data_IF_634734634903
#
_entry.id   IF_634734634903
#
_cell.length_a   1.000
_cell.length_b   1.000
_cell.length_c   1.000
_cell.angle_alpha   90.00
_cell.angle_beta   90.00
_cell.angle_gamma   90.00
#
_symmetry.space_group_name_H-M   'P 1'
#
loop_
_entity.id
_entity.type
_entity.pdbx_description
1 polymer ?
#
# COMPACT_ATOMS: atom_id res chain seq x y z
N UNK A 1 -42.10 -0.67 -44.77
CA UNK A 1 -40.35 -1.99 -44.72
C UNK A 1 -39.73 -1.28 -43.13
N UNK A 2 -39.01 -0.12 -43.95
CA UNK A 2 -37.90 0.77 -43.03
C UNK A 2 -38.24 0.75 -41.55
N UNK A 3 -39.82 1.07 -41.27
CA UNK A 3 -39.94 0.92 -39.84
C UNK A 3 -39.74 -0.34 -39.26
N UNK A 4 -40.13 -1.64 -39.89
CA UNK A 4 -39.63 -2.69 -38.98
C UNK A 4 -38.54 -3.17 -39.20
N UNK A 5 -37.47 -2.71 -40.11
CA UNK A 5 -35.99 -2.92 -40.00
C UNK A 5 -35.42 -2.13 -38.81
N UNK A 6 -35.82 -0.98 -38.84
CA UNK A 6 -35.52 -0.09 -37.47
C UNK A 6 -35.99 -0.87 -36.39
N UNK A 7 -36.77 -1.08 -36.13
CA UNK A 7 -37.41 -1.48 -34.78
C UNK A 7 -36.95 -3.06 -34.67
N UNK A 8 -36.27 -3.65 -35.72
CA UNK A 8 -36.00 -5.20 -35.39
C UNK A 8 -34.17 -4.63 -34.83
N UNK A 9 -33.67 -3.52 -35.08
CA UNK A 9 -32.17 -3.17 -35.41
C UNK A 9 -31.93 -3.08 -33.87
N UNK A 10 -33.48 -2.01 -33.19
CA UNK A 10 -33.19 -1.50 -32.32
C UNK A 10 -33.10 -2.22 -30.96
N UNK A 11 -34.10 -3.45 -31.79
CA UNK A 11 -34.24 -4.47 -30.43
C UNK A 11 -32.86 -5.61 -30.10
N UNK A 12 -32.36 -5.75 -31.69
CA UNK A 12 -31.09 -6.49 -31.76
C UNK A 12 -30.02 -5.44 -30.76
N UNK A 13 -29.65 -4.46 -30.79
CA UNK A 13 -29.09 -3.65 -30.10
C UNK A 13 -29.30 -3.66 -28.84
N UNK A 14 -30.51 -3.69 -28.06
CA UNK A 14 -30.71 -3.58 -26.85
C UNK A 14 -30.57 -5.47 -26.24
N UNK A 15 -30.54 -6.24 -26.70
CA UNK A 15 -30.17 -7.46 -26.37
C UNK A 15 -28.63 -7.74 -26.34
N UNK A 16 -28.09 -7.27 -27.54
CA UNK A 16 -26.82 -7.20 -27.28
C UNK A 16 -26.08 -6.21 -26.40
N UNK A 17 -26.66 -5.66 -25.56
CA UNK A 17 -26.45 -4.32 -24.85
C UNK A 17 -27.11 -4.51 -23.42
N UNK A 18 -27.52 -5.97 -23.53
CA UNK A 18 -28.07 -6.69 -22.29
C UNK A 18 -27.37 -8.03 -21.79
N UNK A 19 -26.95 -8.65 -23.15
CA UNK A 19 -26.02 -9.81 -23.06
C UNK A 19 -25.08 -9.02 -22.96
N UNK A 20 -23.83 -8.08 -23.08
CA UNK A 20 -22.56 -7.69 -22.55
C UNK A 20 -22.03 -7.23 -21.22
N UNK A 21 -23.98 -6.59 -20.39
CA UNK A 21 -23.71 -6.05 -19.20
C UNK A 21 -24.14 -7.45 -18.36
N UNK A 22 -24.59 -8.96 -18.52
CA UNK A 22 -24.67 -9.52 -17.45
C UNK A 22 -23.19 -10.31 -17.45
N UNK A 23 -22.66 -10.17 -18.78
CA UNK A 23 -21.41 -10.81 -18.89
C UNK A 23 -20.56 -10.30 -18.30
N UNK A 24 -20.81 -9.08 -18.21
CA UNK A 24 -19.73 -8.06 -17.52
C UNK A 24 -19.90 -7.96 -15.72
N UNK A 25 -21.24 -8.52 -15.27
CA UNK A 25 -21.45 -8.49 -13.84
C UNK A 25 -21.00 -9.98 -13.59
N UNK A 26 -21.32 -11.10 -14.00
CA UNK A 26 -20.45 -11.99 -13.85
C UNK A 26 -18.88 -11.94 -13.38
N UNK A 27 -18.45 -11.37 -14.73
CA UNK A 27 -17.19 -10.72 -14.37
C UNK A 27 -16.38 -10.51 -13.14
N UNK A 28 -17.19 -9.45 -13.11
CA UNK A 28 -16.87 -8.56 -11.45
C UNK A 28 -17.22 -9.48 -10.07
N UNK A 29 -18.84 -10.49 -10.40
CA UNK A 29 -18.95 -11.11 -9.30
C UNK A 29 -17.44 -12.07 -8.81
N UNK A 30 -17.17 -12.68 -10.43
CA UNK A 30 -16.19 -13.48 -9.66
C UNK A 30 -14.47 -13.21 -9.75
N UNK A 31 -13.97 -11.87 -10.36
CA UNK A 31 -12.87 -11.25 -9.62
C UNK A 31 -13.22 -10.87 -7.95
N UNK A 32 -14.22 -10.69 -7.72
CA UNK A 32 -14.89 -10.21 -6.00
C UNK A 32 -14.86 -11.48 -5.41
N UNK A 33 -15.08 -12.47 -5.86
CA UNK A 33 -14.73 -13.89 -5.15
C UNK A 33 -13.48 -14.40 -4.99
N UNK A 34 -12.57 -14.49 -5.75
CA UNK A 34 -11.38 -14.35 -5.92
C UNK A 34 -10.41 -13.40 -4.80
N UNK A 35 -10.74 -12.04 -5.16
CA UNK A 35 -9.93 -11.30 -3.80
C UNK A 35 -10.49 -11.63 -2.92
N UNK A 36 -11.75 -12.29 -2.59
CA UNK A 36 -12.02 -13.16 -0.62
C UNK A 36 -11.32 -14.08 -0.61
N UNK A 37 -11.80 -14.46 -1.27
CA UNK A 37 -10.52 -16.06 -1.59
C UNK A 37 -9.05 -16.00 -1.07
N UNK A 38 -8.33 -14.74 -1.65
CA UNK A 38 -6.79 -14.69 -1.39
C UNK A 38 -7.07 -14.24 0.09
N UNK A 39 -7.77 -13.03 0.13
CA UNK A 39 -8.09 -12.63 1.61
C UNK A 39 -8.27 -13.29 2.72
N UNK A 40 -9.03 -14.71 2.83
CA UNK A 40 -8.83 -15.13 4.08
C UNK A 40 -7.75 -16.22 3.69
N UNK A 41 -7.72 -16.37 2.88
CA UNK A 41 -5.88 -17.26 2.65
C UNK A 41 -4.52 -16.35 3.15
N UNK A 42 -4.56 -15.29 3.20
CA UNK A 42 -4.16 -14.37 3.87
C UNK A 42 -4.06 -14.32 5.28
N UNK A 43 -4.99 -14.13 5.70
CA UNK A 43 -5.53 -13.80 6.85
C UNK A 43 -5.78 -15.36 7.99
N UNK A 44 -5.51 -16.45 7.33
CA UNK A 44 -5.17 -17.57 7.80
C UNK A 44 -3.34 -17.72 8.36
N UNK A 45 -2.49 -17.43 7.74
CA UNK A 45 -1.37 -17.01 7.39
C UNK A 45 -0.62 -16.43 8.62
N UNK A 46 -1.35 -14.79 8.28
CA UNK A 46 -1.39 -13.91 9.56
C UNK A 46 -1.45 -14.29 10.77
N UNK A 47 -3.10 -14.73 11.29
CA UNK A 47 -3.32 -15.74 12.03
C UNK A 47 -1.88 -16.23 12.93
N UNK A 48 -1.96 -17.82 12.25
CA UNK A 48 -0.91 -18.44 12.50
C UNK A 48 0.10 -17.95 13.50
N UNK A 49 0.98 -16.98 12.20
CA UNK A 49 1.86 -16.06 12.10
C UNK A 49 2.26 -15.39 14.01
N UNK A 50 0.58 -14.61 14.43
CA UNK A 50 0.72 -13.93 15.69
C UNK A 50 0.13 -15.09 16.76
N UNK A 51 -0.18 -16.26 16.66
CA UNK A 51 -0.19 -17.67 17.30
C UNK A 51 0.91 -17.84 17.48
N UNK A 52 2.10 -17.98 16.73
CA UNK A 52 3.67 -18.71 17.01
C UNK A 52 4.51 -17.69 18.15
N UNK A 53 3.75 -16.33 17.90
CA UNK A 53 4.93 -15.55 18.58
C UNK A 53 5.02 -15.43 19.85
N UNK A 54 3.92 -15.15 20.66
CA UNK A 54 4.00 -15.61 22.03
C UNK A 54 4.81 -16.32 22.48
N UNK A 55 4.89 -18.16 21.84
CA UNK A 55 5.67 -19.15 21.97
C UNK A 55 7.13 -19.20 21.94
N UNK A 56 7.67 -17.94 20.80
CA UNK A 56 8.97 -17.65 20.55
C UNK A 56 9.19 -16.65 21.62
N UNK A 57 8.63 -15.56 22.24
CA UNK A 57 8.78 -14.89 23.22
C UNK A 57 9.19 -15.49 24.25
N UNK A 58 8.29 -16.67 24.91
CA UNK A 58 8.59 -17.39 25.70
C UNK A 58 10.08 -18.09 25.78
N UNK A 59 9.92 -18.85 25.03
CA UNK A 59 11.27 -19.25 24.84
C UNK A 59 12.43 -18.40 24.98
N UNK A 60 12.33 -17.46 24.43
CA UNK A 60 13.59 -16.38 24.55
C UNK A 60 13.67 -16.01 25.79
N UNK A 61 13.01 -15.48 26.67
CA UNK A 61 12.71 -15.33 27.87
C UNK A 61 13.76 -16.29 28.95
N UNK A 62 13.15 -17.35 28.37
CA UNK A 62 14.53 -18.67 28.75
C UNK A 62 15.63 -18.28 29.21
N UNK A 63 16.42 -17.97 27.94
CA UNK A 63 18.12 -17.90 27.81
C UNK A 63 18.35 -16.41 27.71
N UNK A 64 17.55 -15.46 27.44
CA UNK A 64 18.07 -13.90 28.37
C UNK A 64 17.40 -12.90 28.77
N UNK A 65 17.61 -12.08 29.54
CA UNK A 65 17.39 -10.57 30.22
C UNK A 65 17.25 -9.82 29.48
N UNK A 66 17.23 -9.73 27.80
CA UNK A 66 16.83 -8.87 26.98
C UNK A 66 15.35 -8.31 26.92
N UNK A 67 15.57 -7.06 26.71
CA UNK A 67 13.92 -6.35 26.66
C UNK A 67 13.06 -7.05 25.40
N UNK A 68 12.22 -7.65 25.30
CA UNK A 68 11.14 -8.29 24.71
C UNK A 68 10.02 -7.56 23.85
N UNK A 69 10.06 -5.83 25.25
CA UNK A 69 8.54 -5.21 25.17
C UNK A 69 8.75 -4.72 23.46
N UNK A 70 9.26 -4.40 22.66
CA UNK A 70 9.39 -4.55 21.30
C UNK A 70 8.76 -4.56 20.62
N UNK A 71 9.28 -6.54 20.21
CA UNK A 71 8.50 -7.67 19.59
C UNK A 71 7.05 -7.81 20.29
N UNK A 72 6.60 -7.49 21.95
CA UNK A 72 5.33 -7.80 22.44
C UNK A 72 4.36 -5.96 21.82
N UNK A 73 5.10 -5.48 22.05
CA UNK A 73 4.36 -3.98 21.23
C UNK A 73 4.17 -4.03 19.74
N UNK A 74 5.28 -4.73 19.13
CA UNK A 74 4.68 -5.11 17.58
C UNK A 74 3.83 -6.10 16.98
N UNK A 75 4.02 -7.09 17.83
CA UNK A 75 2.29 -8.23 18.13
C UNK A 75 1.07 -7.11 17.96
N UNK A 76 1.38 -6.93 19.38
CA UNK A 76 -0.28 -5.65 19.37
C UNK A 76 -0.39 -4.91 18.26
N UNK A 77 0.69 -4.17 17.76
CA UNK A 77 0.39 -3.55 16.83
C UNK A 77 -0.30 -4.02 15.44
N UNK A 78 0.11 -5.22 15.38
CA UNK A 78 -0.34 -6.56 14.03
C UNK A 78 -2.05 -7.01 13.89
N UNK A 79 -1.79 -7.10 15.35
CA UNK A 79 -3.11 -7.57 15.82
C UNK A 79 -4.37 -6.83 16.45
N UNK A 80 -3.90 -5.37 16.08
CA UNK A 80 -4.91 -4.48 16.04
C UNK A 80 -5.58 -3.95 14.74
N UNK A 81 -4.43 -4.20 13.62
CA UNK A 81 -4.59 -3.49 12.33
C UNK A 81 -4.46 -4.92 11.61
N UNK A 82 -5.55 -6.24 11.38
CA UNK A 82 -5.07 -7.47 10.68
C UNK A 82 -5.05 -7.08 9.46
N UNK A 83 -5.23 -6.27 8.91
CA UNK A 83 -5.63 -6.42 7.09
C UNK A 83 -5.37 -4.70 6.69
N UNK A 84 -5.31 -4.53 5.45
CA UNK A 84 -5.20 -3.46 4.62
C UNK A 84 -3.50 -2.31 4.94
N UNK A 85 -3.68 -1.22 4.64
CA UNK A 85 -2.24 -0.79 4.53
C UNK A 85 -1.61 -0.58 5.80
N UNK A 86 -2.59 -0.29 6.69
CA UNK A 86 -1.66 -0.22 8.48
C UNK A 86 -1.06 -1.60 8.81
N UNK A 87 -2.07 -2.83 8.32
CA UNK A 87 -1.84 -4.08 8.69
C UNK A 87 -0.26 -4.48 8.12
N UNK A 88 -0.06 -4.23 6.61
CA UNK A 88 0.71 -4.83 6.40
C UNK A 88 2.08 -4.02 6.92
N UNK A 89 2.02 -2.33 7.19
CA UNK A 89 3.06 -1.94 7.87
C UNK A 89 3.46 -2.57 9.56
N UNK A 90 2.42 -3.35 10.07
CA UNK A 90 2.30 -3.43 10.97
C UNK A 90 3.14 -5.29 11.19
N UNK A 91 2.72 -5.39 10.16
CA UNK A 91 3.71 -6.60 9.83
C UNK A 91 5.10 -6.56 9.29
N UNK A 92 5.55 -5.81 9.12
CA UNK A 92 6.91 -5.69 8.47
C UNK A 92 7.71 -5.32 10.11
N UNK A 93 6.39 -4.69 10.31
CA UNK A 93 7.38 -3.84 11.89
C UNK A 93 7.45 -4.70 13.01
N UNK A 94 6.70 -6.16 12.68
CA UNK A 94 6.72 -7.19 13.43
C UNK A 94 7.68 -8.45 13.22
N UNK A 95 8.26 -8.49 11.58
CA UNK A 95 9.03 -8.75 11.15
C UNK A 95 10.61 -8.66 11.46
N UNK A 96 10.72 -7.12 11.60
CA UNK A 96 11.90 -6.56 11.82
C UNK A 96 12.34 -6.46 13.59
N UNK A 97 11.08 -6.55 13.95
CA UNK A 97 11.22 -6.84 15.80
C UNK A 97 11.68 -8.53 16.02
N UNK A 98 10.97 -9.62 15.17
CA UNK A 98 11.67 -10.43 15.13
C UNK A 98 13.17 -11.32 14.89
N UNK A 99 13.56 -10.35 13.76
CA UNK A 99 14.61 -10.55 13.13
C UNK A 99 15.63 -9.97 13.93
N UNK A 100 15.34 -9.03 14.89
CA UNK A 100 16.40 -8.11 15.92
C UNK A 100 16.56 -9.05 17.09
N UNK A 101 15.29 -9.76 17.35
CA UNK A 101 15.33 -10.56 18.30
C UNK A 101 16.13 -12.19 18.22
N UNK A 102 15.95 -12.71 17.03
CA UNK A 102 17.17 -13.58 16.41
C UNK A 102 18.08 -13.70 16.54
N UNK A 103 19.30 -12.62 16.71
CA UNK A 103 20.21 -11.73 16.91
C UNK A 103 21.31 -12.08 18.57
N UNK A 104 20.30 -12.34 19.10
CA UNK A 104 20.45 -12.57 20.71
C UNK A 104 21.43 -13.47 21.26
N UNK A 105 20.31 -14.23 20.49
CA UNK A 105 21.06 -15.83 21.17
C UNK A 105 22.83 -16.18 20.60
N UNK A 106 22.91 -15.85 19.33
CA UNK A 106 24.21 -16.38 18.52
C UNK A 106 25.17 -15.27 18.89
N UNK A 107 24.87 -13.84 19.82
CA UNK A 107 25.91 -13.24 20.41
C UNK A 107 26.15 -13.39 21.85
N UNK A 108 25.09 -14.29 22.48
CA UNK A 108 25.76 -15.28 23.75
C UNK A 108 26.52 -16.15 23.39
N UNK A 109 26.00 -16.89 22.77
CA UNK A 109 26.68 -18.51 22.56
C UNK A 109 28.54 -17.87 21.95
N UNK A 110 28.71 -16.68 21.15
CA UNK A 110 29.37 -16.39 20.94
C UNK A 110 30.54 -15.89 21.91
N UNK A 111 30.11 -15.27 23.01
CA UNK A 111 30.80 -15.05 24.34
C UNK A 111 31.06 -15.81 24.85
N UNK A 112 30.29 -17.01 25.07
CA UNK A 112 30.45 -18.65 25.78
C UNK A 112 31.85 -19.12 25.13
N UNK A 113 31.52 -19.41 23.70
CA UNK A 113 32.59 -20.11 23.34
C UNK A 113 33.86 -19.36 23.56
N UNK A 114 34.50 -18.27 23.46
CA UNK A 114 35.65 -17.53 23.65
C UNK A 114 36.18 -17.52 25.03
N UNK A 115 35.26 -18.28 26.30
CA UNK A 115 35.32 -18.16 27.16
C UNK A 115 35.67 -19.75 27.77
N UNK A 116 35.22 -20.57 27.53
CA UNK A 116 34.99 -22.13 27.99
C UNK A 116 35.90 -23.43 26.98
N UNK A 117 36.90 -23.34 27.16
CA UNK A 117 37.67 -24.63 26.31
C UNK A 117 37.64 -25.80 26.76
N UNK A 118 36.09 -26.57 27.39
CA UNK A 118 36.02 -27.62 27.71
C UNK A 118 35.22 -28.65 27.01
N UNK A 119 35.54 -29.52 26.46
CA UNK A 119 34.40 -30.30 25.76
C UNK A 119 33.89 -31.77 26.34
N UNK A 120 32.47 -30.99 27.17
CA UNK A 120 31.47 -32.11 27.65
C UNK A 120 31.04 -32.39 26.96
N UNK A 121 30.98 -33.91 26.57
CA UNK A 121 29.58 -34.15 25.51
C UNK A 121 28.54 -34.82 26.40
N UNK A 122 27.44 -33.70 27.23
CA UNK A 122 26.54 -33.61 27.13
C UNK A 122 25.44 -32.88 26.60
N UNK A 123 24.71 -32.72 25.94
CA UNK A 123 23.62 -32.04 25.38
C UNK A 123 23.38 -31.19 26.54
N UNK A 124 23.76 -29.76 26.67
CA UNK A 124 23.75 -28.64 27.74
C UNK A 124 22.14 -28.44 27.09
N UNK A 125 21.48 -28.33 28.40
CA UNK A 125 19.89 -28.18 28.43
C UNK A 125 19.94 -26.57 27.73
N UNK A 126 20.86 -26.08 27.27
CA UNK A 126 21.17 -24.58 26.89
C UNK A 126 21.66 -25.02 25.23
N UNK A 127 21.98 -25.86 24.58
CA UNK A 127 21.87 -26.22 23.57
C UNK A 127 20.60 -26.63 22.89
N UNK A 128 19.96 -27.32 24.20
CA UNK A 128 18.26 -27.31 23.35
C UNK A 128 17.63 -26.60 22.84
N UNK A 129 17.66 -25.80 23.98
CA UNK A 129 16.87 -24.24 23.67
C UNK A 129 17.34 -23.62 22.73
N UNK A 130 18.65 -23.50 22.10
CA UNK A 130 19.17 -22.67 20.94
C UNK A 130 18.59 -23.27 19.72
N UNK A 131 18.50 -24.74 20.19
CA UNK A 131 18.25 -25.19 18.76
C UNK A 131 16.13 -24.99 18.46
N UNK A 132 15.68 -24.93 19.63
CA UNK A 132 14.35 -24.63 19.61
C UNK A 132 13.49 -23.15 19.32
N UNK A 133 15.20 -22.47 19.82
CA UNK A 133 14.63 -20.84 19.50
C UNK A 133 14.98 -20.55 17.49
N UNK A 134 15.85 -21.87 17.15
CA UNK A 134 16.35 -21.46 15.99
C UNK A 134 15.03 -22.18 15.10
N UNK A 135 14.58 -23.25 15.07
CA UNK A 135 13.52 -23.85 14.77
C UNK A 135 12.07 -22.55 14.61
N UNK A 136 11.67 -22.27 15.71
CA UNK A 136 10.44 -21.20 15.95
C UNK A 136 10.48 -20.31 15.23
N UNK A 137 12.02 -19.91 14.87
CA UNK A 137 12.56 -18.91 14.33
C UNK A 137 12.29 -19.30 12.36
N UNK A 138 12.51 -20.02 12.02
CA UNK A 138 12.49 -20.57 11.03
C UNK A 138 10.90 -21.04 10.51
N UNK A 139 10.43 -21.41 11.61
CA UNK A 139 8.90 -21.55 11.11
C UNK A 139 8.37 -19.89 10.65
N UNK A 140 8.23 -18.94 11.75
CA UNK A 140 8.40 -17.68 12.10
C UNK A 140 8.91 -16.90 10.13
N UNK A 141 10.26 -17.52 9.90
CA UNK A 141 10.31 -16.55 8.62
C UNK A 141 9.69 -17.67 7.35
N UNK A 142 9.03 -18.71 7.24
CA UNK A 142 8.29 -19.56 6.45
C UNK A 142 7.05 -19.02 6.29
N UNK A 143 6.57 -18.84 7.21
CA UNK A 143 5.41 -18.18 7.48
C UNK A 143 5.16 -16.74 7.35
N UNK A 144 6.21 -15.65 7.07
CA UNK A 144 7.17 -14.63 6.80
C UNK A 144 6.90 -14.21 5.49
N UNK A 145 7.39 -15.64 4.61
CA UNK A 145 7.48 -15.62 3.01
C UNK A 145 6.30 -16.02 2.50
N UNK A 146 5.30 -17.15 3.12
CA UNK A 146 3.90 -17.34 2.87
C UNK A 146 2.87 -16.15 2.67
N UNK A 147 3.22 -15.22 3.89
CA UNK A 147 2.53 -13.91 4.26
C UNK A 147 2.49 -12.89 3.05
N UNK A 148 4.14 -12.82 2.39
CA UNK A 148 4.42 -11.92 1.46
C UNK A 148 4.02 -12.41 -0.18
N UNK A 149 4.03 -13.63 0.03
CA UNK A 149 3.28 -14.46 -1.84
C UNK A 149 1.68 -14.17 -1.83
N UNK A 150 1.10 -14.20 -0.22
CA UNK A 150 -0.43 -14.35 0.09
C UNK A 150 -0.64 -13.17 -0.61
N UNK A 151 0.42 -12.22 0.02
CA UNK A 151 -0.02 -10.15 -0.25
C UNK A 151 0.34 -10.36 -2.18
N UNK A 152 1.36 -10.74 -2.04
CA UNK A 152 1.00 -10.50 -3.88
C UNK A 152 0.31 -10.79 -4.53
N UNK A 153 0.10 -12.00 -4.55
CA UNK A 153 -1.57 -12.49 -5.27
C UNK A 153 -2.81 -11.73 -4.79
N UNK A 154 -3.12 -11.55 -3.46
CA UNK A 154 -4.06 -10.40 -3.42
C UNK A 154 -4.07 -9.54 -4.05
N UNK A 155 -2.85 -8.41 -3.85
CA UNK A 155 -2.77 -7.16 -4.42
C UNK A 155 -3.27 -7.59 -6.00
N UNK A 156 -2.73 -8.17 -6.89
CA UNK A 156 -2.69 -8.77 -8.00
C UNK A 156 -4.46 -8.84 -8.53
N UNK A 157 -4.60 -9.58 -7.47
CA UNK A 157 -6.23 -9.73 -7.89
C UNK A 157 -7.17 -8.54 -7.69
N UNK A 158 -6.75 -7.59 -6.58
CA UNK A 158 -7.55 -6.31 -6.47
C UNK A 158 -7.40 -5.36 -7.57
N UNK A 159 -5.66 -5.70 -8.19
CA UNK A 159 -6.40 -4.70 -9.56
C UNK A 159 -6.32 -5.34 -10.99
N UNK A 160 -6.44 -6.46 -10.75
CA UNK A 160 -7.58 -6.92 -12.10
C UNK A 160 -8.82 -6.71 -11.87
N UNK A 161 -9.70 -6.71 -10.67
CA UNK A 161 -10.91 -6.25 -10.13
C UNK A 161 -10.71 -4.83 -10.52
N UNK A 162 -9.73 -3.77 -10.43
CA UNK A 162 -10.12 -2.59 -10.35
C UNK A 162 -10.23 -1.89 -11.94
N UNK A 163 -8.93 -2.28 -12.57
CA UNK A 163 -8.88 -2.69 -13.87
C UNK A 163 -10.20 -3.02 -14.40
N UNK A 164 -11.28 -4.09 -14.14
CA UNK A 164 -12.31 -4.49 -14.73
C UNK A 164 -13.85 -3.77 -14.32
N UNK A 165 -13.35 -3.10 -13.25
CA UNK A 165 -13.95 -1.64 -12.67
C UNK A 165 -14.10 -0.90 -13.53
N UNK A 166 -12.75 -0.10 -14.10
CA UNK A 166 -12.93 1.14 -14.68
C UNK A 166 -13.16 1.19 -16.40
N UNK A 167 -13.61 -0.04 -16.49
CA UNK A 167 -14.60 -0.40 -18.11
C UNK A 167 -15.17 0.16 -18.32
N UNK A 168 -15.63 1.10 -19.32
CA UNK A 168 -16.97 1.78 -19.52
C UNK A 168 -18.64 1.38 -19.26
N UNK A 169 -18.94 0.07 -19.25
CA UNK A 169 -19.98 -0.53 -18.89
C UNK A 169 -20.11 -1.19 -18.01
N UNK A 170 -18.63 -1.36 -16.99
CA UNK A 170 -18.65 -1.65 -15.82
C UNK A 170 -19.08 -0.32 -14.49
N UNK A 171 -18.77 1.12 -15.23
CA UNK A 171 -18.69 2.38 -14.38
C UNK A 171 -20.59 2.58 -14.07
N UNK A 172 -21.52 1.31 -14.93
CA UNK A 172 -22.67 1.77 -14.10
C UNK A 172 -22.75 1.32 -12.89
N UNK A 173 -22.10 0.07 -12.89
CA UNK A 173 -21.94 -1.13 -11.53
C UNK A 173 -21.30 -0.49 -10.51
N UNK A 174 -20.67 0.71 -10.20
CA UNK A 174 -19.72 1.21 -9.16
C UNK A 174 -20.55 1.55 -7.51
N UNK A 175 -21.45 1.72 -7.81
CA UNK A 175 -22.22 1.49 -6.09
C UNK A 175 -22.53 0.16 -5.20
N UNK A 176 -22.64 -0.58 -6.88
CA UNK A 176 -22.44 -2.09 -5.67
C UNK A 176 -21.44 -2.67 -5.93
N UNK A 177 -20.44 -2.31 -6.60
CA UNK A 177 -19.00 -3.08 -6.15
C UNK A 177 -17.40 -2.02 -6.67
N UNK A 178 -17.69 -1.75 -4.65
CA UNK A 178 -16.90 -1.19 -4.12
C UNK A 178 -15.07 -1.36 -4.41
N UNK A 179 -14.92 -0.19 -4.30
CA UNK A 179 -13.70 -0.75 -4.45
C UNK A 179 -12.23 -1.04 -2.87
N UNK A 180 -11.83 -1.97 -3.54
CA UNK A 180 -10.51 -2.65 -2.29
C UNK A 180 -9.44 -2.38 -2.09
N UNK A 181 -8.83 -2.04 -0.41
CA UNK A 181 -7.98 -1.92 -0.21
C UNK A 181 -6.78 -2.98 -0.39
N UNK A 182 -5.87 -2.44 -1.37
CA UNK A 182 -4.49 -3.00 -1.01
C UNK A 182 -3.65 -3.62 -0.09
N UNK A 183 -3.06 -4.92 0.15
CA UNK A 183 -2.29 -5.50 1.07
C UNK A 183 -1.31 -4.89 1.09
N UNK A 184 -0.50 -3.20 0.97
CA UNK A 184 0.96 -2.47 1.00
C UNK A 184 0.98 -1.80 1.63
N UNK A 185 2.12 -1.90 2.16
CA UNK A 185 2.61 -0.62 2.77
C UNK A 185 2.48 0.38 2.33
N UNK A 186 2.00 1.51 3.13
CA UNK A 186 2.45 3.00 2.50
C UNK A 186 3.51 3.11 2.23
N UNK A 187 4.18 3.23 0.65
CA UNK A 187 5.24 3.67 0.10
C UNK A 187 4.97 5.19 0.46
N UNK A 188 6.05 6.02 0.91
CA UNK A 188 5.63 7.45 1.28
C UNK A 188 5.93 8.03 -0.01
N UNK A 189 6.33 7.70 -1.44
CA UNK A 189 5.44 8.26 -2.62
C UNK A 189 3.77 8.28 -2.93
N UNK A 190 3.14 7.13 -2.57
CA UNK A 190 1.67 7.56 -2.66
C UNK A 190 1.27 8.29 -1.75
N UNK A 191 1.47 8.77 -0.39
CA UNK A 191 0.86 10.15 -0.37
C UNK A 191 1.24 11.55 -0.90
N UNK A 192 1.89 11.13 -2.11
CA UNK A 192 2.47 12.41 -2.89
C UNK A 192 1.07 12.55 -4.13
N UNK A 193 0.45 11.43 -3.92
CA UNK A 193 -0.46 11.54 -5.11
C UNK A 193 -1.99 11.48 -5.37
N UNK A 194 -2.66 11.81 -3.83
CA UNK A 194 -3.39 12.98 -4.22
C UNK A 194 -3.14 14.36 -4.65
N UNK A 195 -3.88 14.66 -6.04
CA UNK A 195 -3.65 15.52 -6.48
C UNK A 195 -4.19 17.21 -5.92
N UNK A 196 -3.41 17.58 -4.92
CA UNK A 196 -4.11 18.49 -4.32
C UNK A 196 -5.39 19.56 -5.34
N UNK A 197 -6.37 19.98 -4.72
CA UNK A 197 -6.50 20.59 -5.64
C UNK A 197 -5.83 21.84 -6.31
N UNK A 198 -5.63 21.86 -7.57
CA UNK A 198 -5.18 23.16 -7.99
C UNK A 198 -5.84 24.51 -7.81
N UNK A 199 -5.44 24.96 -6.43
CA UNK A 199 -5.74 26.57 -6.98
C UNK A 199 -5.00 27.19 -7.99
N UNK A 200 -6.24 28.16 -8.33
CA UNK A 200 -6.08 28.49 -9.70
C UNK A 200 -5.03 29.78 -9.34
N UNK A 201 -3.48 29.78 -10.10
CA UNK A 201 -2.84 30.53 -9.71
C UNK A 201 -3.91 31.82 -10.29
N UNK A 202 -4.42 33.39 -9.16
CA UNK A 202 -4.93 34.82 -9.81
C UNK A 202 -4.40 35.36 -10.88
N UNK A 203 -5.11 35.70 -11.74
CA UNK A 203 -4.15 36.52 -12.87
C UNK A 203 -3.51 37.57 -12.37
N UNK A 204 -2.43 37.79 -12.80
CA UNK A 204 -1.67 38.52 -12.80
C UNK A 204 -2.03 39.71 -13.65
N UNK A 205 -1.70 40.68 -12.87
CA UNK A 205 -1.99 42.04 -13.41
C UNK A 205 -0.60 42.66 -14.30
N UNK A 206 -0.88 42.71 -15.30
CA UNK A 206 0.06 43.14 -15.78
C UNK A 206 -0.16 45.10 -15.94
N UNK A 207 1.30 45.03 -15.86
CA UNK A 207 1.42 47.01 -16.18
C UNK A 207 1.92 47.19 -17.62
N UNK A 208 0.92 47.73 -18.19
CA UNK A 208 1.05 47.93 -19.26
C UNK A 208 1.66 49.01 -20.41
N UNK A 209 2.71 48.70 -20.92
CA UNK A 209 3.47 49.86 -21.83
C UNK A 209 2.48 50.07 -22.49
N UNK A 210 2.13 52.01 -22.56
CA UNK A 210 1.29 52.22 -23.13
C UNK A 210 1.37 52.74 -24.96
N UNK A 211 1.21 52.09 -25.64
CA UNK A 211 1.14 52.77 -27.08
C UNK A 211 -0.24 52.98 -28.01
N UNK A 212 0.17 54.49 -28.12
CA UNK A 212 -0.75 55.38 -29.12
C UNK A 212 -2.02 54.95 -29.86
N UNK A 213 -3.36 55.74 -28.95
CA UNK A 213 -3.71 56.82 -30.14
C UNK A 213 -5.21 57.80 -29.66
N UNK A 214 -4.90 58.55 -29.93
CA UNK A 214 -5.82 60.25 -30.28
C UNK A 214 -5.84 60.91 -29.00
N UNK A 215 -4.58 61.66 -29.03
CA UNK A 215 -5.37 63.50 -28.82
C UNK A 215 -5.55 64.42 -29.58
N UNK A 216 -6.56 64.93 -30.04
CA UNK A 216 -6.78 65.99 -31.13
C UNK A 216 -6.19 67.00 -30.81
N UNK A 217 -5.51 67.40 -30.94
CA UNK A 217 -4.94 68.65 -30.03
C UNK A 217 -4.95 70.26 -31.19
N UNK A 218 -5.98 70.84 -31.13
CA UNK A 218 -6.27 71.81 -31.52
C UNK A 218 -5.38 73.10 -30.98
N UNK A 219 -4.88 74.19 -32.43
CA UNK A 219 -4.46 75.30 -32.54
C UNK A 219 -3.98 75.75 -31.39
N UNK A 220 -2.48 76.70 -31.61
CA UNK A 220 -1.69 78.13 -31.51
C UNK A 220 -0.95 78.02 -30.90
N UNK A 221 0.55 78.63 -31.58
CA UNK A 221 0.94 79.55 -31.78
C UNK A 221 2.02 79.82 -30.51
N UNK A 222 3.20 80.57 -30.79
CA UNK A 222 4.20 79.76 -29.99
C UNK A 222 5.29 81.17 -29.35
N UNK A 223 6.19 80.50 -28.43
CA UNK A 223 7.06 81.76 -27.68
C UNK A 223 8.64 80.75 -27.46
N UNK A 224 9.29 80.86 -28.15
CA UNK A 224 10.95 81.76 -28.46
C UNK A 224 11.51 81.49 -26.97
N UNK A 225 12.66 81.17 -27.37
CA UNK A 225 14.55 81.22 -26.62
C UNK A 225 14.24 80.66 -25.29
N UNK A 226 14.99 80.05 -24.58
CA UNK A 226 16.71 80.08 -25.04
C UNK A 226 17.40 79.15 -24.13
N UNK A 227 18.74 78.69 -24.45
CA UNK A 227 19.20 77.68 -23.58
C UNK A 227 20.44 78.36 -22.30
N UNK A 228 20.79 77.68 -21.58
CA UNK A 228 22.12 77.63 -20.80
C UNK A 228 21.40 76.60 -19.06
N UNK A 229 22.15 76.07 -18.77
CA UNK A 229 23.75 75.88 -18.87
C UNK A 229 23.87 75.09 -17.05
N UNK A 230 24.49 74.47 -16.91
CA UNK A 230 25.38 74.18 -15.86
C UNK A 230 24.50 73.01 -14.49
#
# INVERSE_FOLDING_TARGET
MVWFIVGACVLALVVLALALTLLRFNQLSMARSLCDEAKRQLLVELRGRHALVPAYIGTLQQVTTHDLSSVELALASAERAPFGRRGAAAERALTRAIDAAAQIPGQISGRTAATDSTPVMQTDPREELDTTIALLHGQLNVLTERIRSGARIYNTNVDLYHRQRERALSRLFQNVFRAREPFTEASAEESQEQPAPQEQPAPQEQPGSPEQSAAQGQSGAPERSGPDRS
#
